data_IF_181173158788
#
_entry.id   IF_181173158788
#
_cell.length_a   1.000
_cell.length_b   1.000
_cell.length_c   1.000
_cell.angle_alpha   90.00
_cell.angle_beta   90.00
_cell.angle_gamma   90.00
#
_symmetry.space_group_name_H-M   'P 1'
#
loop_
_entity.id
_entity.type
_entity.pdbx_description
1 polymer ?
#
# COMPACT_ATOMS: atom_id res chain seq x y z
N UNK A 1 13.78 53.27 -16.65
CA UNK A 1 15.40 53.32 -17.42
C UNK A 1 15.96 51.75 -16.68
N UNK A 2 16.23 50.95 -17.22
CA UNK A 2 17.05 50.82 -19.26
C UNK A 2 18.79 50.79 -17.95
N UNK A 3 19.37 49.78 -18.55
CA UNK A 3 19.23 48.29 -19.39
C UNK A 3 19.99 46.90 -18.91
N UNK A 4 19.57 45.91 -19.68
CA UNK A 4 20.68 44.75 -19.70
C UNK A 4 21.93 44.70 -20.44
N UNK A 5 22.87 43.90 -20.76
CA UNK A 5 22.32 42.78 -20.42
C UNK A 5 23.91 41.44 -20.30
N UNK A 6 23.90 40.57 -19.96
CA UNK A 6 24.78 39.05 -20.19
C UNK A 6 26.08 38.95 -19.64
N UNK A 7 26.36 37.58 -19.15
CA UNK A 7 27.49 37.35 -19.26
C UNK A 7 27.29 35.42 -19.57
N UNK A 8 27.93 34.98 -20.55
CA UNK A 8 28.07 33.45 -20.40
C UNK A 8 29.35 33.10 -19.80
N UNK A 9 29.94 32.26 -19.78
CA UNK A 9 30.61 30.78 -19.53
C UNK A 9 30.30 29.40 -19.14
N UNK A 10 31.02 28.49 -19.54
CA UNK A 10 30.92 26.93 -19.77
C UNK A 10 32.50 26.79 -18.38
N UNK A 11 32.91 25.13 -18.71
CA UNK A 11 34.30 24.50 -18.54
C UNK A 11 34.65 24.87 -17.32
N UNK A 12 35.98 24.09 -16.29
CA UNK A 12 36.22 22.81 -16.63
C UNK A 12 35.94 21.35 -15.51
N UNK A 13 36.43 20.55 -15.68
CA UNK A 13 36.58 19.17 -14.80
C UNK A 13 38.45 19.71 -14.80
N UNK A 14 38.87 18.56 -13.71
CA UNK A 14 40.22 18.13 -13.52
C UNK A 14 40.03 18.10 -11.76
N UNK A 15 40.50 17.06 -11.09
CA UNK A 15 41.42 15.96 -11.47
C UNK A 15 42.92 15.48 -10.98
N UNK A 16 43.38 14.62 -11.02
CA UNK A 16 44.72 14.12 -10.63
C UNK A 16 45.31 13.85 -9.15
N UNK A 17 45.74 13.41 -8.51
CA UNK A 17 46.43 11.92 -8.65
C UNK A 17 47.28 11.77 -7.05
N UNK A 18 47.68 10.45 -6.87
CA UNK A 18 48.15 9.40 -7.50
C UNK A 18 48.68 8.29 -6.50
N UNK A 19 49.11 6.87 -7.28
CA UNK A 19 49.93 6.43 -6.50
C UNK A 19 49.47 5.26 -5.25
N UNK A 20 50.23 3.82 -5.12
CA UNK A 20 51.22 3.31 -5.77
C UNK A 20 51.06 1.66 -5.49
N UNK A 21 51.88 0.92 -6.44
CA UNK A 21 52.04 -0.51 -6.53
C UNK A 21 53.02 -1.06 -6.66
N UNK A 22 52.72 -2.51 -6.16
CA UNK A 22 54.04 -3.55 -6.06
C UNK A 22 53.22 -4.73 -6.51
N UNK A 23 54.24 -6.21 -7.18
CA UNK A 23 53.78 -7.17 -7.82
C UNK A 23 54.80 -7.95 -7.46
N UNK A 24 54.39 -8.95 -7.46
CA UNK A 24 55.11 -10.90 -7.80
C UNK A 24 54.04 -11.95 -8.15
N UNK A 25 54.65 -13.01 -8.76
CA UNK A 25 54.44 -14.38 -9.13
C UNK A 25 54.52 -15.02 -8.80
N UNK A 26 53.68 -16.55 -9.26
CA UNK A 26 54.07 -18.02 -8.93
C UNK A 26 53.41 -18.54 -9.50
N UNK A 27 54.11 -19.90 -10.36
CA UNK A 27 53.35 -20.88 -10.98
C UNK A 27 53.24 -22.08 -10.33
N UNK A 28 52.29 -22.70 -10.74
CA UNK A 28 52.70 -24.48 -10.48
C UNK A 28 51.64 -25.36 -11.26
N UNK A 29 52.58 -26.64 -11.94
CA UNK A 29 52.21 -27.25 -12.88
C UNK A 29 51.69 -28.86 -11.79
N UNK A 30 50.29 -29.27 -12.72
CA UNK A 30 49.87 -31.01 -12.25
C UNK A 30 49.31 -31.39 -13.23
N UNK A 31 49.95 -32.05 -14.05
CA UNK A 31 49.39 -33.33 -15.47
C UNK A 31 49.70 -34.73 -15.36
N UNK A 32 49.38 -35.31 -16.26
CA UNK A 32 49.32 -36.89 -16.75
C UNK A 32 48.57 -37.68 -16.03
N UNK A 33 48.19 -38.98 -16.52
CA UNK A 33 48.06 -39.64 -17.59
C UNK A 33 46.82 -40.47 -18.15
N UNK A 34 46.94 -40.41 -19.23
CA UNK A 34 45.52 -41.45 -19.99
C UNK A 34 46.28 -43.09 -20.06
N UNK A 35 45.29 -43.38 -20.29
CA UNK A 35 45.29 -45.40 -20.63
C UNK A 35 44.58 -46.15 -21.16
N UNK A 36 44.42 -46.18 -22.89
CA UNK A 36 43.46 -46.80 -23.28
C UNK A 36 43.80 -48.77 -23.22
N UNK A 37 43.63 -49.65 -23.45
CA UNK A 37 42.51 -50.20 -24.64
C UNK A 37 41.65 -51.19 -23.61
N UNK A 38 40.42 -51.70 -24.41
CA UNK A 38 40.43 -52.72 -25.35
C UNK A 38 38.57 -53.38 -25.39
N UNK A 39 38.36 -54.17 -26.37
CA UNK A 39 37.64 -54.47 -27.18
C UNK A 39 36.93 -56.14 -27.78
N UNK A 40 36.23 -56.59 -26.92
CA UNK A 40 34.95 -57.43 -27.33
C UNK A 40 33.67 -57.46 -27.00
N UNK A 41 32.34 -57.48 -28.31
CA UNK A 41 31.73 -58.56 -28.23
C UNK A 41 30.48 -58.88 -26.97
N UNK A 42 29.29 -58.72 -27.45
CA UNK A 42 28.28 -59.40 -26.90
C UNK A 42 27.70 -60.34 -25.82
N UNK A 43 26.51 -59.72 -25.31
CA UNK A 43 24.95 -60.17 -24.78
C UNK A 43 24.10 -59.49 -24.90
N UNK A 44 23.01 -60.30 -25.04
CA UNK A 44 21.76 -59.30 -25.19
C UNK A 44 21.39 -59.10 -23.83
N UNK A 45 20.75 -57.12 -23.27
CA UNK A 45 19.22 -57.75 -22.69
C UNK A 45 18.57 -55.81 -22.76
N UNK A 46 17.83 -56.17 -23.33
CA UNK A 46 16.95 -54.87 -23.23
C UNK A 46 16.12 -54.34 -21.94
N UNK A 47 16.50 -53.49 -21.40
CA UNK A 47 15.60 -52.90 -20.27
C UNK A 47 14.54 -52.08 -20.95
N UNK A 48 13.32 -52.68 -20.14
CA UNK A 48 11.85 -52.05 -20.25
C UNK A 48 12.16 -50.72 -20.29
N UNK A 49 11.05 -50.07 -21.00
CA UNK A 49 11.04 -48.58 -20.91
C UNK A 49 10.43 -48.12 -19.25
N UNK A 50 11.29 -47.95 -18.19
CA UNK A 50 10.57 -47.54 -16.93
C UNK A 50 9.34 -46.44 -17.82
N UNK A 51 8.45 -46.65 -17.43
CA UNK A 51 7.46 -45.39 -17.34
C UNK A 51 8.09 -43.93 -17.11
N UNK A 52 7.94 -42.96 -17.62
CA UNK A 52 8.42 -41.97 -16.90
C UNK A 52 7.06 -41.78 -16.05
N UNK A 53 6.75 -41.81 -14.92
CA UNK A 53 6.11 -41.32 -14.28
C UNK A 53 6.29 -39.66 -14.17
N UNK A 54 5.18 -39.00 -15.32
CA UNK A 54 4.69 -37.54 -15.43
C UNK A 54 4.28 -37.09 -14.18
N UNK A 55 5.06 -37.30 -13.29
CA UNK A 55 4.65 -36.17 -11.66
C UNK A 55 3.59 -35.18 -12.14
N UNK A 56 3.35 -35.26 -11.71
CA UNK A 56 1.81 -33.87 -11.57
C UNK A 56 2.47 -32.99 -10.84
N UNK A 57 3.01 -31.87 -11.36
CA UNK A 57 3.83 -30.73 -10.34
C UNK A 57 2.64 -30.68 -9.22
N UNK A 58 3.38 -30.91 -7.70
CA UNK A 58 2.87 -30.79 -6.60
C UNK A 58 2.10 -29.34 -6.77
N UNK A 59 1.37 -28.99 -6.51
CA UNK A 59 0.31 -27.35 -6.49
C UNK A 59 0.89 -26.75 -5.78
N UNK A 60 1.39 -25.78 -6.45
CA UNK A 60 2.03 -24.29 -6.23
C UNK A 60 1.19 -23.33 -5.08
N UNK A 61 1.11 -23.40 -3.94
CA UNK A 61 0.52 -22.79 -2.70
C UNK A 61 -0.89 -23.90 -2.81
N UNK A 62 -0.86 -24.79 -1.52
CA UNK A 62 -2.01 -24.87 -0.91
C UNK A 62 -3.00 -23.96 -0.43
N UNK A 63 -4.44 -23.52 -0.83
CA UNK A 63 -5.04 -22.45 -0.40
C UNK A 63 -5.40 -22.64 0.92
N UNK A 64 -5.80 -23.23 1.61
CA UNK A 64 -6.22 -24.02 2.98
C UNK A 64 -5.33 -23.64 4.16
N UNK A 65 -3.83 -23.94 3.63
CA UNK A 65 -2.51 -23.52 4.24
C UNK A 65 -2.76 -22.11 4.26
N UNK A 66 -2.64 -21.72 2.88
CA UNK A 66 -2.32 -19.69 2.53
C UNK A 66 -3.59 -19.08 3.95
N UNK A 67 -4.90 -19.63 3.41
CA UNK A 67 -6.42 -19.12 4.51
C UNK A 67 -6.05 -19.00 5.96
N UNK A 68 -5.40 -20.30 6.36
CA UNK A 68 -5.04 -20.54 7.83
C UNK A 68 -4.20 -19.04 8.23
N UNK A 69 -2.61 -19.65 7.36
CA UNK A 69 -1.67 -18.28 7.74
C UNK A 69 -1.77 -16.80 7.58
N UNK A 70 -2.96 -16.59 6.54
CA UNK A 70 -3.41 -14.95 6.38
C UNK A 70 -4.15 -14.99 7.29
N UNK A 71 -4.74 -15.46 7.82
CA UNK A 71 -6.24 -15.11 9.21
C UNK A 71 -5.54 -14.38 10.30
N UNK A 72 -4.18 -13.87 10.06
CA UNK A 72 -3.40 -13.18 11.31
C UNK A 72 -3.97 -11.55 10.66
N UNK A 73 -4.23 -11.44 9.29
CA UNK A 73 -4.53 -10.16 8.81
C UNK A 73 -6.08 -9.54 9.47
N UNK A 74 -6.92 -11.16 9.74
CA UNK A 74 -8.04 -10.36 10.35
C UNK A 74 -8.18 -9.12 11.01
N UNK A 75 -7.04 -8.49 11.80
CA UNK A 75 -6.81 -7.40 12.41
C UNK A 75 -5.76 -7.24 11.38
N UNK A 76 -6.64 -5.92 10.72
CA UNK A 76 -5.83 -4.94 9.97
C UNK A 76 -4.51 -4.15 10.48
N UNK A 77 -4.70 -4.12 11.79
CA UNK A 77 -3.34 -3.47 12.21
C UNK A 77 -2.38 -4.69 12.17
N UNK A 78 -2.13 -5.94 12.39
CA UNK A 78 -1.34 -6.86 12.13
C UNK A 78 -0.54 -6.78 10.40
N UNK A 79 -1.22 -6.29 9.57
CA UNK A 79 -1.50 -5.96 8.14
C UNK A 79 -0.75 -4.83 7.93
N UNK A 80 -0.99 -3.59 8.77
CA UNK A 80 -0.06 -2.03 9.09
C UNK A 80 0.92 -2.21 8.99
N UNK A 81 1.70 -3.34 10.68
CA UNK A 81 2.92 -3.71 11.05
C UNK A 81 3.39 -4.28 9.99
N UNK A 82 3.04 -5.22 9.26
CA UNK A 82 4.00 -6.11 8.22
C UNK A 82 4.34 -5.56 7.03
N UNK A 83 3.56 -3.77 6.94
CA UNK A 83 4.12 -3.13 5.66
C UNK A 83 2.77 -3.04 4.81
N UNK A 84 1.83 -3.94 4.52
CA UNK A 84 0.36 -3.53 4.23
C UNK A 84 0.07 -2.04 4.50
N UNK A 85 0.45 -1.03 3.73
CA UNK A 85 -0.47 0.02 3.17
C UNK A 85 -1.76 0.04 2.47
N UNK A 86 -2.73 0.66 4.02
CA UNK A 86 -4.18 1.23 3.11
C UNK A 86 -4.20 2.31 1.98
N UNK A 87 -4.65 1.62 0.67
CA UNK A 87 -4.41 2.68 -0.20
C UNK A 87 -5.72 3.88 -0.18
N UNK A 88 -6.52 3.47 0.77
CA UNK A 88 -7.73 4.60 0.94
C UNK A 88 -8.70 4.21 -0.31
N UNK A 89 -8.66 3.43 -1.47
CA UNK A 89 -9.27 3.42 -2.43
C UNK A 89 -10.07 2.09 -2.15
N UNK A 90 -11.67 2.34 -2.31
CA UNK A 90 -12.42 1.42 -2.34
C UNK A 90 -12.61 1.06 -3.89
N UNK A 91 -12.75 -0.35 -4.28
CA UNK A 91 -12.74 -1.10 -5.60
C UNK A 91 -13.86 -1.77 -5.81
N UNK A 92 -14.63 -1.56 -6.81
CA UNK A 92 -16.10 -1.94 -7.09
C UNK A 92 -15.78 -2.42 -8.82
N UNK A 93 -17.03 -3.06 -9.43
CA UNK A 93 -17.25 -2.69 -11.21
C UNK A 93 -17.72 -1.46 -11.43
N UNK A 94 -17.61 -0.70 -12.71
CA UNK A 94 -17.95 0.02 -12.88
C UNK A 94 -19.58 0.72 -12.81
N UNK A 95 -20.77 -0.54 -12.37
CA UNK A 95 -21.95 -0.23 -11.90
C UNK A 95 -22.32 0.30 -10.27
N UNK A 96 -21.01 0.07 -9.63
CA UNK A 96 -21.20 -0.42 -8.14
C UNK A 96 -22.24 -1.38 -7.88
N UNK A 97 -22.75 -2.25 -8.67
CA UNK A 97 -23.07 -3.49 -8.18
C UNK A 97 -22.34 -4.77 -7.54
N UNK A 98 -21.45 -4.86 -7.88
CA UNK A 98 -20.07 -5.95 -7.32
C UNK A 98 -19.23 -5.23 -6.53
N UNK A 99 -18.76 -5.47 -5.74
CA UNK A 99 -17.38 -4.81 -4.76
C UNK A 99 -16.05 -5.82 -4.67
N UNK A 100 -14.97 -5.42 -4.78
CA UNK A 100 -13.50 -5.93 -4.07
C UNK A 100 -13.12 -5.37 -2.51
N UNK A 101 -13.45 -4.17 -2.05
CA UNK A 101 -13.05 -3.89 -1.20
C UNK A 101 -12.09 -2.70 -1.26
N UNK A 102 -11.76 -2.18 0.07
CA UNK A 102 -10.74 -0.98 0.60
C UNK A 102 -9.11 -1.79 0.57
N UNK A 103 -8.28 -1.68 -0.69
CA UNK A 103 -7.22 -2.52 -0.58
C UNK A 103 -6.35 -1.92 0.47
N UNK A 104 -5.05 -3.08 1.23
CA UNK A 104 -4.03 -2.13 1.56
C UNK A 104 -3.09 -3.36 0.91
N UNK A 105 -1.86 -2.62 0.95
CA UNK A 105 -0.93 -2.86 -0.50
C UNK A 105 0.27 -2.78 0.25
N UNK A 106 1.19 -3.66 -0.01
CA UNK A 106 2.73 -3.86 0.51
C UNK A 106 3.74 -3.84 -0.52
N UNK A 107 4.44 -2.67 -1.05
CA UNK A 107 5.56 -2.48 -1.68
C UNK A 107 6.76 -3.16 -1.59
N UNK A 108 6.81 -4.09 -0.43
CA UNK A 108 8.11 -4.65 -0.23
C UNK A 108 8.15 -6.04 -0.65
N UNK A 109 6.96 -7.00 -1.18
CA UNK A 109 6.72 -8.01 -2.14
C UNK A 109 7.27 -7.89 -3.21
N UNK A 110 8.14 -9.12 -3.69
CA UNK A 110 9.11 -9.27 -4.95
C UNK A 110 7.78 -9.51 -6.13
N UNK A 111 8.27 -8.54 -7.07
CA UNK A 111 7.37 -8.70 -8.54
C UNK A 111 7.50 -9.66 -9.36
N UNK A 112 8.75 -10.45 -9.03
CA UNK A 112 9.02 -11.36 -9.97
C UNK A 112 9.05 -13.08 -8.70
N UNK A 113 8.67 -13.43 -8.43
CA UNK A 113 8.28 -14.56 -7.32
C UNK A 113 6.89 -14.40 -6.99
N UNK A 114 5.90 -15.36 -6.95
CA UNK A 114 5.00 -15.83 -6.34
C UNK A 114 4.68 -16.91 -5.24
N UNK A 115 5.51 -16.31 -4.30
CA UNK A 115 4.72 -16.38 -3.02
C UNK A 115 3.37 -16.60 -2.18
N UNK A 116 3.13 -17.43 -1.85
CA UNK A 116 1.60 -17.60 -1.25
C UNK A 116 1.19 -17.35 0.02
N UNK A 117 2.25 -17.41 0.66
CA UNK A 117 2.31 -16.46 2.16
C UNK A 117 2.23 -14.74 2.16
N UNK A 118 2.80 -14.46 1.04
CA UNK A 118 3.15 -13.06 1.11
C UNK A 118 2.45 -12.30 -0.35
N UNK A 119 1.12 -11.95 -0.07
CA UNK A 119 0.03 -11.42 -1.52
C UNK A 119 0.77 -10.19 -1.48
N UNK A 120 0.55 -9.75 -2.68
CA UNK A 120 0.59 -7.70 -3.06
C UNK A 120 -0.53 -6.91 -2.19
N UNK A 121 -1.56 -7.24 -2.52
CA UNK A 121 -2.52 -6.32 -1.53
C UNK A 121 -3.58 -7.88 -0.76
N UNK A 122 -3.96 -7.05 0.48
CA UNK A 122 -4.89 -7.67 1.36
C UNK A 122 -6.21 -6.83 1.09
N UNK A 123 -7.77 -7.24 0.94
CA UNK A 123 -8.42 -6.50 0.63
C UNK A 123 -9.53 -7.00 1.35
N UNK A 124 -10.90 -5.50 2.10
CA UNK A 124 -11.15 -5.62 3.04
C UNK A 124 -12.80 -4.62 2.71
N UNK A 125 -13.85 -5.19 3.33
CA UNK A 125 -15.04 -4.45 3.71
C UNK A 125 -14.85 -3.35 4.38
N UNK A 126 -15.48 -1.91 4.56
CA UNK A 126 -15.64 -1.37 6.00
C UNK A 126 -16.89 -1.50 6.37
N UNK A 127 -16.92 -2.38 7.65
CA UNK A 127 -18.65 -2.56 8.23
C UNK A 127 -19.21 -1.06 9.12
N UNK A 128 -19.96 -1.19 9.65
CA UNK A 128 -21.13 -0.18 10.17
C UNK A 128 -20.25 0.66 11.25
N UNK A 129 -19.39 -0.47 11.77
CA UNK A 129 -18.71 0.40 12.99
C UNK A 129 -17.46 0.97 12.70
N UNK A 130 -17.09 1.40 11.54
CA UNK A 130 -16.13 1.58 10.57
C UNK A 130 -14.24 0.93 10.64
N UNK A 131 -14.89 -0.58 10.81
CA UNK A 131 -13.78 -1.12 10.85
C UNK A 131 -13.48 -1.96 9.92
N UNK A 132 -12.44 -2.29 8.96
CA UNK A 132 -12.20 -3.46 8.48
C UNK A 132 -12.15 -4.95 8.87
N UNK A 133 -12.73 -5.22 7.91
CA UNK A 133 -13.33 -7.18 7.85
C UNK A 133 -12.55 -7.41 6.79
N UNK A 134 -11.25 -8.39 6.64
CA UNK A 134 -10.74 -8.71 5.70
C UNK A 134 -11.60 -9.76 4.84
N UNK A 135 -11.81 -9.80 3.78
CA UNK A 135 -12.32 -10.90 2.64
C UNK A 135 -11.17 -11.43 1.91
N UNK A 136 -10.16 -10.96 1.51
CA UNK A 136 -9.48 -11.60 0.90
C UNK A 136 -7.86 -11.32 0.17
N UNK A 137 -7.28 -11.83 -0.38
CA UNK A 137 -5.72 -11.28 -1.16
C UNK A 137 -5.87 -11.36 -2.55
N UNK A 138 -4.96 -10.59 -2.69
CA UNK A 138 -4.85 -10.62 -4.45
C UNK A 138 -2.99 -10.32 -4.70
N UNK A 139 -2.33 -11.48 -5.20
CA UNK A 139 -0.88 -11.79 -5.69
C UNK A 139 -0.72 -10.91 -7.34
N UNK A 140 0.11 -10.52 -7.23
CA UNK A 140 0.03 -9.45 -8.76
C UNK A 140 1.72 -9.69 -9.14
N UNK A 141 1.59 -9.87 -10.72
CA UNK A 141 3.25 -9.92 -11.14
C UNK A 141 3.03 -9.29 -12.63
N UNK A 142 3.68 -8.12 -12.75
CA UNK A 142 4.00 -7.25 -13.70
C UNK A 142 4.05 -7.92 -14.76
N UNK A 143 3.91 -7.74 -15.81
CA UNK A 143 3.73 -8.10 -17.25
C UNK A 143 5.00 -7.66 -18.04
N UNK A 144 5.64 -6.79 -17.76
CA UNK A 144 7.63 -7.08 -17.89
C UNK A 144 8.58 -7.69 -17.07
N UNK A 145 7.97 -9.31 -16.38
CA UNK A 145 8.68 -9.54 -15.31
C UNK A 145 8.74 -11.27 -15.83
N UNK A 146 7.56 -11.51 -16.39
CA UNK A 146 7.45 -12.91 -17.23
C UNK A 146 7.18 -13.18 -18.54
N UNK A 147 7.29 -14.01 -18.86
CA UNK A 147 6.79 -14.22 -20.60
C UNK A 147 5.20 -14.62 -20.71
N UNK A 148 4.76 -14.89 -19.60
CA UNK A 148 3.73 -15.72 -19.23
C UNK A 148 2.44 -15.63 -17.84
N UNK A 149 1.23 -15.70 -17.93
CA UNK A 149 0.36 -15.43 -16.53
C UNK A 149 1.34 -16.66 -15.78
N UNK A 150 1.38 -16.07 -14.63
CA UNK A 150 1.81 -17.19 -13.74
C UNK A 150 0.68 -18.24 -13.02
N UNK A 151 0.91 -18.94 -12.26
CA UNK A 151 -0.14 -19.86 -11.56
C UNK A 151 -0.30 -20.05 -10.05
N UNK A 152 -1.10 -20.33 -9.25
CA UNK A 152 -1.56 -20.21 -7.85
C UNK A 152 -2.58 -21.03 -7.57
N UNK A 153 -2.31 -21.96 -6.89
CA UNK A 153 -3.55 -22.62 -6.12
C UNK A 153 -4.34 -24.01 -7.32
N UNK A 154 -3.61 -23.73 -8.82
CA UNK A 154 -4.42 -24.29 -9.74
C UNK A 154 -4.98 -23.28 -11.11
N UNK A 155 -5.00 -22.19 -10.31
CA UNK A 155 -5.42 -21.04 -11.63
C UNK A 155 -4.54 -20.48 -12.24
N UNK A 156 -4.61 -19.80 -13.40
CA UNK A 156 -3.87 -19.01 -13.85
C UNK A 156 -4.46 -17.36 -13.58
N UNK A 157 -3.38 -16.66 -12.95
CA UNK A 157 -3.31 -15.40 -13.24
C UNK A 157 -4.41 -14.53 -14.11
N UNK A 158 -5.47 -13.54 -13.82
CA UNK A 158 -5.83 -12.73 -14.63
C UNK A 158 -5.60 -12.03 -14.92
N UNK A 159 -5.48 -11.48 -16.51
CA UNK A 159 -4.99 -10.24 -17.28
C UNK A 159 -4.85 -10.35 -18.82
N UNK A 160 -3.35 -9.65 -18.98
CA UNK A 160 -3.51 -8.69 -18.49
C UNK A 160 -3.96 -7.42 -18.49
N UNK A 161 -3.86 -6.75 -16.81
CA UNK A 161 -4.67 -5.54 -16.70
C UNK A 161 -3.82 -4.14 -16.26
N UNK A 162 -4.60 -3.52 -16.16
CA UNK A 162 -3.60 -2.20 -15.46
C UNK A 162 -4.27 -2.11 -14.06
N UNK A 163 -2.52 -1.92 -13.46
CA UNK A 163 -2.58 -1.87 -11.91
C UNK A 163 -3.13 -1.03 -11.28
N UNK A 164 -4.21 -1.40 -10.11
CA UNK A 164 -5.14 -0.47 -9.55
C UNK A 164 -4.94 0.82 -9.16
N UNK A 165 -3.50 0.95 -8.59
CA UNK A 165 -3.04 2.64 -8.21
C UNK A 165 -2.34 3.22 -9.72
N UNK A 166 -2.94 4.22 -10.38
CA UNK A 166 -2.63 5.17 -11.15
C UNK A 166 -0.80 4.91 -10.90
N UNK A 167 -0.16 4.57 -12.03
CA UNK A 167 1.24 4.25 -12.75
C UNK A 167 1.74 3.11 -12.22
N UNK A 168 1.23 2.29 -11.30
CA UNK A 168 1.32 0.60 -11.34
C UNK A 168 1.66 0.41 -13.38
N UNK A 169 2.18 -0.62 -13.53
CA UNK A 169 2.63 -1.43 -14.16
C UNK A 169 1.19 -2.01 -15.10
N UNK A 170 1.20 -2.54 -16.41
CA UNK A 170 -0.03 -3.61 -16.64
C UNK A 170 0.95 -5.04 -15.98
N UNK A 171 -0.39 -5.47 -15.73
CA UNK A 171 0.39 -6.75 -14.52
C UNK A 171 -1.01 -7.91 -14.89
N UNK A 172 -0.49 -9.50 -14.42
CA UNK A 172 -1.31 -10.23 -14.08
C UNK A 172 -1.94 -10.16 -12.70
N UNK A 173 -2.66 -10.90 -12.10
CA UNK A 173 -3.06 -10.72 -11.35
C UNK A 173 -3.87 -12.21 -10.59
N UNK A 174 -4.21 -12.49 -9.62
CA UNK A 174 -5.07 -13.64 -8.99
C UNK A 174 -5.45 -13.14 -7.88
N UNK A 175 -6.77 -13.26 -7.54
CA UNK A 175 -7.29 -12.24 -6.59
C UNK A 175 -8.02 -13.82 -5.82
N UNK A 176 -8.26 -13.78 -4.64
CA UNK A 176 -8.76 -14.99 -3.86
C UNK A 176 -9.76 -14.42 -2.79
N UNK A 177 -10.85 -14.53 -2.77
CA UNK A 177 -12.17 -14.79 -1.63
C UNK A 177 -11.44 -15.70 -0.52
N UNK A 178 -10.48 -15.73 0.57
CA UNK A 178 -10.30 -17.06 1.76
C UNK A 178 -11.15 -16.84 2.95
N UNK A 179 -11.87 -15.33 3.19
CA UNK A 179 -12.72 -15.01 4.01
C UNK A 179 -13.99 -14.81 3.80
N UNK A 180 -14.89 -14.38 2.99
CA UNK A 180 -15.60 -14.18 2.93
C UNK A 180 -16.15 -15.34 1.76
N UNK A 181 -17.59 -15.40 1.40
CA UNK A 181 -18.34 -16.54 0.58
C UNK A 181 -18.39 -15.42 -0.65
N UNK A 182 -18.32 -15.89 -1.62
CA UNK A 182 -18.49 -15.51 -3.18
C UNK A 182 -18.82 -16.48 -4.12
N UNK A 183 -20.41 -15.79 -4.31
CA UNK A 183 -21.72 -16.76 -5.31
C UNK A 183 -20.68 -16.83 -6.62
N UNK A 184 -20.29 -15.78 -7.02
CA UNK A 184 -19.20 -16.10 -8.57
C UNK A 184 -18.00 -16.98 -8.67
N UNK A 185 -17.74 -17.28 -6.99
CA UNK A 185 -16.10 -18.30 -6.65
C UNK A 185 -15.28 -17.54 -6.03
N UNK A 186 -14.40 -18.55 -5.86
CA UNK A 186 -13.49 -18.21 -4.72
C UNK A 186 -12.25 -17.05 -5.36
N UNK A 187 -12.30 -17.51 -6.90
CA UNK A 187 -11.51 -17.00 -7.79
C UNK A 187 -12.05 -15.19 -8.70
N UNK A 188 -13.32 -15.35 -8.35
CA UNK A 188 -13.91 -14.29 -9.14
C UNK A 188 -13.48 -12.58 -8.96
N UNK A 189 -13.48 -11.89 -10.00
CA UNK A 189 -12.95 -10.71 -9.64
C UNK A 189 -13.31 -9.52 -8.93
N UNK A 190 -14.65 -9.88 -8.45
CA UNK A 190 -15.16 -9.06 -7.68
C UNK A 190 -16.65 -10.06 -6.95
N UNK A 191 -16.93 -9.72 -6.13
CA UNK A 191 -17.80 -10.41 -5.30
C UNK A 191 -19.42 -8.86 -5.01
N UNK A 192 -20.40 -10.03 -5.48
CA UNK A 192 -22.04 -9.22 -5.52
C UNK A 192 -22.46 -8.68 -4.14
N UNK A 193 -22.22 -9.67 -3.14
CA UNK A 193 -22.34 -9.67 -2.05
C UNK A 193 -21.59 -8.50 -1.40
N UNK A 194 -20.59 -7.72 -1.95
CA UNK A 194 -19.65 -7.32 -1.03
C UNK A 194 -20.42 -5.31 -1.63
N UNK A 195 -20.99 -4.93 -0.85
CA UNK A 195 -21.95 -3.74 -1.03
C UNK A 195 -21.00 -1.95 -0.82
N UNK A 196 -20.77 -1.24 -1.77
CA UNK A 196 -20.19 0.05 -1.52
C UNK A 196 -20.60 0.85 -0.18
N UNK A 197 -19.98 1.40 0.61
CA UNK A 197 -20.44 1.80 1.96
C UNK A 197 -20.96 3.26 1.23
N UNK A 198 -22.07 3.78 1.54
CA UNK A 198 -22.73 5.43 0.93
C UNK A 198 -21.44 6.71 0.83
N UNK A 199 -20.50 6.34 1.37
CA UNK A 199 -19.55 7.35 1.53
C UNK A 199 -18.32 6.89 0.70
N UNK A 200 -18.41 5.77 0.08
CA UNK A 200 -16.77 5.28 -0.87
C UNK A 200 -16.37 6.08 -1.48
N UNK A 201 -16.88 6.49 -2.48
CA UNK A 201 -16.77 8.08 -3.58
C UNK A 201 -15.93 8.51 -2.84
N UNK A 202 -16.28 8.92 -1.45
CA UNK A 202 -15.79 10.62 -1.22
C UNK A 202 -14.23 9.75 -0.27
N UNK A 203 -14.70 8.49 0.42
CA UNK A 203 -13.06 7.85 0.75
C UNK A 203 -12.46 7.68 -0.06
N UNK A 204 -12.30 7.10 -1.05
CA UNK A 204 -11.78 6.81 -2.34
C UNK A 204 -11.03 8.63 -3.03
N UNK A 205 -11.77 9.53 -3.48
CA UNK A 205 -11.56 10.98 -3.28
C UNK A 205 -10.10 11.34 -2.25
N UNK A 206 -10.41 10.66 -1.03
CA UNK A 206 -9.72 11.44 0.39
C UNK A 206 -8.35 10.52 0.03
N UNK A 207 -8.22 9.39 -0.51
CA UNK A 207 -7.46 8.38 -0.94
C UNK A 207 -6.67 9.17 -2.11
N UNK A 208 -6.80 9.52 -3.12
CA UNK A 208 -6.31 9.80 -4.05
C UNK A 208 -5.61 11.40 -3.83
N UNK A 209 -5.95 12.63 -3.37
CA UNK A 209 -6.42 13.90 -2.68
C UNK A 209 -5.10 13.53 -1.67
N UNK A 210 -4.44 12.39 -0.93
CA UNK A 210 -3.73 12.21 0.59
C UNK A 210 -2.78 11.63 -0.34
N UNK A 211 -2.14 10.80 -1.66
CA UNK A 211 -1.42 9.95 -1.84
C UNK A 211 -0.02 10.98 -1.91
N UNK A 212 0.15 11.78 -2.40
CA UNK A 212 0.99 12.58 -2.56
C UNK A 212 1.79 13.41 -1.29
N UNK A 213 0.93 13.28 -0.48
CA UNK A 213 1.29 13.56 1.04
C UNK A 213 1.73 12.58 1.59
N UNK A 214 2.23 11.03 1.35
CA UNK A 214 2.87 10.35 2.27
C UNK A 214 4.07 10.75 2.65
N UNK A 215 4.81 11.15 1.47
CA UNK A 215 5.85 12.09 1.98
C UNK A 215 5.52 13.71 2.71
N UNK A 216 5.89 13.47 3.75
CA UNK A 216 5.82 14.91 4.44
C UNK A 216 6.04 16.31 3.88
N UNK A 217 7.82 15.93 3.53
CA UNK A 217 8.56 17.08 2.58
C UNK A 217 7.92 17.37 1.66
N UNK A 218 6.78 16.86 0.92
CA UNK A 218 6.06 17.07 -0.22
C UNK A 218 5.19 18.11 0.33
N UNK A 219 4.15 17.11 1.43
CA UNK A 219 3.60 18.61 2.28
C UNK A 219 3.82 19.72 2.98
N UNK A 220 4.92 19.88 3.20
CA UNK A 220 5.72 20.62 3.80
C UNK A 220 5.88 22.13 2.71
N UNK A 221 6.08 21.27 1.17
CA UNK A 221 6.54 22.03 0.33
C UNK A 221 5.05 22.89 -0.75
N UNK A 222 4.03 22.10 -0.31
CA UNK A 222 2.88 22.39 -0.62
C UNK A 222 2.29 23.46 0.38
N UNK A 223 2.62 23.32 1.39
CA UNK A 223 2.39 24.90 2.49
C UNK A 223 1.55 24.11 3.68
N UNK A 224 1.56 22.62 4.18
CA UNK A 224 1.40 22.53 5.75
C UNK A 224 2.31 22.83 6.87
N UNK A 225 1.86 23.03 7.71
CA UNK A 225 2.98 23.57 8.48
C UNK A 225 2.53 22.65 10.00
N UNK A 226 3.46 21.92 10.49
CA UNK A 226 3.49 21.61 11.40
C UNK A 226 3.13 22.51 12.80
N UNK A 227 2.20 21.92 13.49
CA UNK A 227 1.53 22.85 14.48
C UNK A 227 1.06 21.90 15.81
N UNK A 228 1.80 22.29 17.12
CA UNK A 228 2.00 21.73 18.10
C UNK A 228 2.92 20.67 18.37
N UNK A 229 2.56 20.10 19.35
CA UNK A 229 3.44 18.50 19.80
C UNK A 229 1.99 17.43 18.92
N UNK A 230 3.11 15.98 19.24
CA UNK A 230 1.57 14.69 18.89
C UNK A 230 0.70 15.34 20.52
N UNK A 231 -0.72 14.95 20.42
CA UNK A 231 -1.59 15.13 21.04
C UNK A 231 -2.02 13.53 21.87
N UNK A 232 -2.22 13.00 23.11
CA UNK A 232 -2.56 12.28 23.79
C UNK A 232 -3.97 12.25 24.77
N UNK A 233 -4.79 11.83 23.94
CA UNK A 233 -6.29 11.49 24.70
C UNK A 233 -6.73 10.65 25.58
N UNK A 234 -7.83 10.77 25.93
CA UNK A 234 -8.51 9.73 27.00
C UNK A 234 -8.39 7.95 26.57
N UNK A 235 -8.41 7.95 25.67
CA UNK A 235 -8.34 6.54 24.47
C UNK A 235 -7.78 6.43 23.05
N UNK A 236 -6.25 6.93 23.40
CA UNK A 236 -5.10 7.00 22.52
C UNK A 236 -4.85 8.64 21.97
N UNK A 237 -4.07 8.42 21.13
CA UNK A 237 -3.38 9.69 20.26
C UNK A 237 -4.15 10.27 19.29
N UNK A 238 -3.48 11.22 18.40
CA UNK A 238 -3.94 11.87 17.04
C UNK A 238 -2.76 12.23 15.91
N UNK A 239 -1.54 11.51 16.47
CA UNK A 239 -0.91 12.12 15.65
C UNK A 239 -0.20 13.57 16.43
N UNK A 240 1.12 13.99 15.32
CA UNK A 240 1.49 15.41 14.78
C UNK A 240 0.42 16.00 14.04
N UNK A 241 -0.17 17.17 14.26
CA UNK A 241 -0.82 18.00 13.16
C UNK A 241 -0.01 18.79 12.41
N UNK A 242 -0.37 18.80 11.01
CA UNK A 242 0.42 19.74 9.96
C UNK A 242 -1.11 20.16 9.30
N UNK A 243 -1.26 21.40 9.29
CA UNK A 243 -1.95 22.17 8.94
C UNK A 243 -1.83 23.24 7.90
N UNK A 244 -2.83 23.51 6.65
CA UNK A 244 -2.52 24.26 5.49
C UNK A 244 -2.74 25.28 6.11
N UNK A 245 -1.57 26.24 5.44
CA UNK A 245 -1.19 27.29 5.04
C UNK A 245 -1.92 28.19 4.45
N UNK A 246 -2.77 27.93 3.55
CA UNK A 246 -3.95 28.80 2.84
C UNK A 246 -5.20 29.22 3.31
N UNK A 247 -5.98 27.86 4.28
CA UNK A 247 -7.01 28.11 5.12
C UNK A 247 -6.95 27.24 5.80
N UNK A 248 -6.63 27.10 7.26
CA UNK A 248 -6.27 25.97 8.49
C UNK A 248 -7.44 25.66 9.27
N UNK A 249 -8.75 26.36 8.96
CA UNK A 249 -9.95 26.48 9.70
C UNK A 249 -11.03 26.17 8.78
N UNK A 250 -11.17 26.14 7.40
CA UNK A 250 -12.09 26.57 6.58
C UNK A 250 -12.89 28.00 6.93
N UNK A 251 -12.13 29.17 6.77
CA UNK A 251 -12.62 30.66 6.68
C UNK A 251 -13.72 30.58 5.64
N UNK A 252 -13.89 29.21 4.56
CA UNK A 252 -15.16 29.50 3.63
C UNK A 252 -16.46 29.17 3.70
N UNK A 253 -16.18 28.18 4.85
CA UNK A 253 -17.62 28.07 5.80
C UNK A 253 -18.17 26.60 4.81
N UNK A 254 -17.21 26.26 3.73
CA UNK A 254 -17.81 25.02 2.87
C UNK A 254 -16.74 23.91 2.69
N UNK A 255 -17.24 22.87 3.20
CA UNK A 255 -16.54 21.54 2.82
C UNK A 255 -16.45 20.85 1.94
N UNK A 256 -15.55 20.65 1.59
CA UNK A 256 -15.00 19.92 0.60
C UNK A 256 -14.26 18.42 0.98
N UNK A 257 -14.20 17.41 0.87
CA UNK A 257 -13.88 16.05 1.27
C UNK A 257 -12.21 15.67 0.40
N UNK A 258 -12.13 16.73 -0.47
CA UNK A 258 -10.40 16.43 -0.77
C UNK A 258 -9.73 17.57 -0.28
N UNK A 259 -10.49 18.72 0.01
CA UNK A 259 -9.49 19.75 0.92
C UNK A 259 -9.98 19.70 2.30
N UNK A 260 -9.03 18.68 2.53
CA UNK A 260 -8.72 18.54 4.62
C UNK A 260 -7.54 19.94 5.01
N UNK A 261 -8.04 20.45 6.28
CA UNK A 261 -7.29 21.21 7.13
C UNK A 261 -6.10 21.17 7.67
N UNK A 262 -6.44 19.25 8.43
CA UNK A 262 -4.82 18.82 8.73
C UNK A 262 -4.54 17.94 8.06
N UNK A 263 -3.19 17.31 7.41
CA UNK A 263 -2.94 16.17 7.67
C UNK A 263 -1.93 15.57 9.01
N UNK A 264 -2.08 14.37 9.99
CA UNK A 264 -1.85 13.67 10.59
C UNK A 264 -0.61 12.40 10.53
N UNK A 265 0.43 12.92 11.29
CA UNK A 265 1.79 11.93 10.77
C UNK A 265 2.14 11.57 12.32
N UNK A 266 2.21 9.90 12.47
CA UNK A 266 3.25 9.09 13.13
C UNK A 266 4.68 9.99 13.28
N UNK A 267 5.42 9.46 14.02
CA UNK A 267 6.71 9.57 13.88
C UNK A 267 7.25 7.50 13.61
N UNK A 268 8.53 7.53 13.10
CA UNK A 268 8.30 6.44 12.89
C UNK A 268 10.44 6.47 12.62
N UNK A 269 10.75 4.94 12.77
CA UNK A 269 12.36 5.68 12.97
C UNK A 269 13.30 5.83 11.44
N UNK A 270 12.00 5.64 10.49
CA UNK A 270 12.74 6.28 8.59
C UNK A 270 12.13 7.37 8.88
N UNK A 271 11.10 8.03 9.90
CA UNK A 271 10.72 9.37 10.31
C UNK A 271 9.46 9.68 10.20
N UNK A 272 8.62 9.71 9.49
CA UNK A 272 7.32 10.48 9.80
C UNK A 272 6.24 9.48 8.35
N UNK A 273 5.00 8.51 9.27
CA UNK A 273 3.82 8.04 8.50
C UNK A 273 2.98 8.63 8.30
N UNK A 274 2.30 9.02 6.77
CA UNK A 274 0.66 9.46 7.29
C UNK A 274 0.07 8.40 7.71
N UNK A 275 -1.15 9.19 8.80
CA UNK A 275 -1.78 8.07 9.81
C UNK A 275 -3.02 8.32 9.61
N UNK A 276 -3.03 9.88 9.19
CA UNK A 276 -4.44 10.26 9.09
C UNK A 276 -4.90 11.58 8.61
N UNK A 277 -6.30 11.92 8.30
CA UNK A 277 -6.71 13.65 7.73
C UNK A 277 -7.37 13.82 8.61
N UNK A 278 -7.66 15.33 8.88
CA UNK A 278 -8.83 16.33 9.43
C UNK A 278 -9.10 16.99 8.97
N UNK A 279 -10.66 17.58 8.81
CA UNK A 279 -11.21 18.59 8.47
C UNK A 279 -11.87 19.93 10.45
N UNK A 280 -11.76 21.18 10.13
CA UNK A 280 -12.53 21.53 10.81
C UNK A 280 -13.58 22.64 10.02
N UNK A 281 -14.72 22.91 10.97
CA UNK A 281 -15.73 23.97 10.83
C UNK A 281 -15.48 24.67 12.39
N UNK A 282 -15.71 26.21 12.08
CA UNK A 282 -15.95 26.91 12.79
C UNK A 282 -17.25 27.02 13.16
N UNK A 283 -17.72 27.12 14.60
CA UNK A 283 -19.14 26.96 15.05
C UNK A 283 -19.96 28.24 15.06
N UNK A 284 -19.03 29.22 14.45
CA UNK A 284 -19.66 30.76 14.21
C UNK A 284 -19.75 30.99 12.39
N UNK A 285 -19.19 30.19 11.54
CA UNK A 285 -19.54 29.62 10.43
C UNK A 285 -20.89 28.97 9.76
N UNK A 286 -21.60 28.36 10.59
CA UNK A 286 -22.49 27.10 10.41
C UNK A 286 -23.38 27.19 11.63
N UNK A 287 -25.07 27.12 10.89
CA UNK A 287 -25.94 27.30 11.95
C UNK A 287 -26.02 26.14 12.59
N UNK A 288 -25.95 24.82 12.06
CA UNK A 288 -26.18 23.37 12.46
C UNK A 288 -24.66 22.91 12.55
N UNK A 289 -24.58 21.79 13.30
CA UNK A 289 -23.34 20.68 13.40
C UNK A 289 -23.15 19.96 11.42
N UNK A 290 -22.48 20.62 10.89
CA UNK A 290 -21.93 20.00 9.35
C UNK A 290 -22.06 18.19 9.70
N UNK A 291 -21.78 18.03 8.10
CA UNK A 291 -21.62 16.68 8.31
C UNK A 291 -20.66 16.68 6.62
N UNK A 292 -19.87 15.36 6.59
CA UNK A 292 -18.77 15.19 5.24
C UNK A 292 -18.36 13.92 5.49
N UNK A 293 -18.05 13.14 4.08
CA UNK A 293 -18.17 12.06 4.01
C UNK A 293 -19.22 10.87 5.08
N UNK A 294 -20.48 11.17 4.64
CA UNK A 294 -21.44 10.63 5.26
C UNK A 294 -21.27 11.09 6.84
N UNK A 295 -20.64 11.21 7.51
CA UNK A 295 -20.05 11.74 8.75
C UNK A 295 -20.61 12.69 9.63
N UNK A 296 -21.55 12.88 10.68
CA UNK A 296 -21.57 14.40 11.40
C UNK A 296 -20.32 14.54 12.05
N UNK A 297 -19.88 15.28 11.71
CA UNK A 297 -18.71 16.46 12.60
C UNK A 297 -18.90 16.45 14.10
N UNK A 298 -17.65 15.53 14.56
CA UNK A 298 -17.80 16.02 16.40
C UNK A 298 -17.64 16.95 17.00
N UNK A 299 -18.28 17.36 17.95
CA UNK A 299 -17.94 18.67 18.45
C UNK A 299 -19.36 19.68 18.93
N UNK A 300 -19.68 20.70 19.19
CA UNK A 300 -18.62 21.82 18.96
C UNK A 300 -17.37 21.32 20.44
N UNK A 301 -15.57 21.97 20.27
CA UNK A 301 -14.71 21.51 20.76
C UNK A 301 -14.28 23.01 20.70
N UNK A 302 -13.35 23.42 22.13
CA UNK A 302 -12.83 24.36 22.42
C UNK A 302 -11.31 24.39 21.26
N UNK A 303 -10.58 25.90 20.96
CA UNK A 303 -9.52 25.77 20.48
C UNK A 303 -8.23 25.23 20.99
N UNK A 304 -7.12 24.47 20.46
CA UNK A 304 -6.18 23.71 21.31
C UNK A 304 -5.06 24.56 21.13
N UNK A 305 -5.25 25.79 20.56
CA UNK A 305 -3.74 26.46 20.43
C UNK A 305 -4.51 27.77 20.09
N UNK A 306 -3.24 29.12 20.15
CA UNK A 306 -4.25 30.74 19.72
C UNK A 306 -4.40 30.46 18.26
N UNK A 307 -5.02 30.98 18.16
CA UNK A 307 -5.90 31.58 17.05
C UNK A 307 -6.57 30.36 16.49
N UNK A 308 -6.91 29.28 17.14
CA UNK A 308 -7.77 28.44 16.27
C UNK A 308 -9.49 29.10 17.35
N UNK A 309 -10.40 28.86 16.81
CA UNK A 309 -11.50 29.07 17.45
C UNK A 309 -12.04 27.96 17.93
N UNK A 310 -13.54 28.21 18.24
CA UNK A 310 -14.51 26.84 18.90
C UNK A 310 -14.95 26.65 17.27
N UNK A 311 -14.81 24.84 17.26
CA UNK A 311 -15.13 24.08 16.36
C UNK A 311 -15.50 23.06 16.36
N UNK A 312 -15.99 22.06 15.06
CA UNK A 312 -16.47 21.20 14.91
C UNK A 312 -15.06 20.03 14.31
N UNK A 313 -14.68 18.73 14.62
CA UNK A 313 -14.00 18.51 14.14
C UNK A 313 -14.14 16.90 13.11
N UNK A 314 -13.81 16.29 12.16
CA UNK A 314 -14.06 15.20 11.76
C UNK A 314 -12.65 14.73 11.32
N UNK A 315 -11.86 13.91 12.00
CA UNK A 315 -11.05 12.57 11.35
C UNK A 315 -11.41 11.87 10.79
N UNK A 316 -10.51 11.22 9.61
CA UNK A 316 -10.41 9.93 8.72
C UNK A 316 -9.24 9.38 9.35
N UNK A 317 -9.18 8.42 9.43
CA UNK A 317 -7.89 7.29 9.67
C UNK A 317 -7.77 6.65 8.28
N UNK A 318 -6.26 6.92 8.23
CA UNK A 318 -5.50 5.80 7.50
C UNK A 318 -5.02 4.47 7.94
N UNK A 319 -4.37 4.62 9.09
CA UNK A 319 -3.82 3.73 9.56
C UNK A 319 -4.98 2.79 10.79
N UNK A 320 -5.13 1.69 10.23
CA UNK A 320 -5.98 0.71 11.34
C UNK A 320 -6.72 1.78 12.36
N UNK A 321 -7.78 1.43 13.25
CA UNK A 321 -8.36 2.05 14.29
C UNK A 321 -9.47 1.44 14.72
N UNK A 322 -9.25 0.27 16.34
CA UNK A 322 -9.97 -0.26 16.72
C UNK A 322 -11.26 0.35 17.04
N UNK A 323 -11.02 1.65 17.37
CA UNK A 323 -12.61 2.12 17.51
C UNK A 323 -13.38 2.86 16.62
N UNK A 324 -12.73 2.25 15.05
CA UNK A 324 -13.31 2.79 13.98
C UNK A 324 -12.47 3.90 13.45
N UNK A 325 -13.17 4.10 11.89
CA UNK A 325 -12.31 5.05 10.82
C UNK A 325 -12.76 6.14 10.85
N UNK A 326 -13.55 6.72 12.24
CA UNK A 326 -14.05 8.11 11.93
C UNK A 326 -14.24 8.45 13.97
N UNK A 327 -13.44 7.81 14.53
CA UNK A 327 -13.35 7.59 15.83
C UNK A 327 -11.98 8.94 16.15
N UNK A 328 -12.35 10.16 17.09
CA UNK A 328 -11.70 11.07 17.39
C UNK A 328 -10.15 10.64 17.87
N UNK A 329 -9.87 9.47 18.36
CA UNK A 329 -8.76 9.24 18.94
C UNK A 329 -8.24 7.47 17.76
N UNK A 330 -7.23 7.56 18.06
CA UNK A 330 -6.26 6.00 18.20
C UNK A 330 -5.49 5.49 18.60
N UNK A 331 -5.85 4.23 19.68
CA UNK A 331 -5.35 4.06 20.48
C UNK A 331 -4.12 3.06 20.22
N UNK A 332 -3.82 2.98 18.70
CA UNK A 332 -2.33 2.57 18.10
C UNK A 332 -1.32 3.44 17.76
N UNK A 333 -1.88 4.61 18.17
CA UNK A 333 -0.52 5.65 17.34
C UNK A 333 0.05 6.42 18.52
N UNK A 334 1.27 6.07 18.72
CA UNK A 334 2.21 6.78 19.15
C UNK A 334 2.78 8.22 19.20
N UNK A 335 3.24 8.86 20.20
CA UNK A 335 3.35 10.18 20.66
C UNK A 335 4.37 10.63 21.30
#
# INVERSE_FOLDING_TARGET
>A
MADDPTSRRKVLRGMVAAGAATSLAGCGFGESTDTETDTESSTESSPTPTAVSTATPEPVGDIDETTAELEQYSDALTAWEDGYTNTMEYVANDDGSAGMGVHFTNPDVADDEVDPLRPHALFYQINDQGRYDLLGAEWSVPTSAVDQAPTLFGETFQGPQQGLRARQPEQYALRAWLFADNPEGTFATFNPDITPPAYATQYTDVGFATRTFEDVQTAQQTGFSRRGSCRVGTNGAEGTNFLSGSDPFNSSGTLYHSNFQSLLYESTENGRQLVGVKWFMPVDEVDSRPSLVGQSMKGPIDGYFEGMGRHYELTLWRKPNPNGLFARWNPTIDC
#
